data_IF_173807230680
#
_entry.id   IF_173807230680
#
_cell.length_a   1.000
_cell.length_b   1.000
_cell.length_c   1.000
_cell.angle_alpha   90.00
_cell.angle_beta   90.00
_cell.angle_gamma   90.00
#
_symmetry.space_group_name_H-M   'P 1'
#
loop_
_entity.id
_entity.type
_entity.pdbx_description
1 polymer ?
#
# COMPACT_ATOMS: atom_id res chain seq x y z
N UNK A 1 2.77 -5.61 12.87
CA UNK A 1 0.98 -5.22 11.59
C UNK A 1 0.26 -6.39 11.31
N UNK A 2 0.71 -7.10 10.14
CA UNK A 2 -0.08 -7.90 9.06
C UNK A 2 -0.08 -9.66 10.51
N UNK A 3 1.06 -9.91 10.90
CA UNK A 3 1.18 -11.18 11.34
C UNK A 3 0.61 -11.02 13.11
N UNK A 4 0.64 -10.08 13.57
CA UNK A 4 0.39 -9.40 14.73
C UNK A 4 -1.62 -9.29 14.98
N UNK A 5 -2.19 -8.92 13.93
CA UNK A 5 -2.98 -8.91 13.34
C UNK A 5 -3.64 -9.77 13.62
N UNK A 6 -3.08 -11.01 12.94
CA UNK A 6 -3.74 -12.19 12.38
C UNK A 6 -3.64 -12.96 14.14
N UNK A 7 -2.29 -12.70 14.81
CA UNK A 7 -2.35 -13.38 16.15
C UNK A 7 -3.57 -12.62 16.96
N UNK A 8 -3.55 -11.45 17.10
CA UNK A 8 -4.74 -10.69 17.74
C UNK A 8 -6.30 -11.12 17.38
N UNK A 9 -6.10 -11.67 16.02
CA UNK A 9 -7.42 -12.19 15.77
C UNK A 9 -7.19 -13.67 16.33
N UNK A 10 -6.53 -14.72 16.62
CA UNK A 10 -6.62 -15.78 16.85
C UNK A 10 -6.68 -16.78 15.66
N UNK A 11 -6.02 -16.06 14.43
CA UNK A 11 -6.04 -16.88 13.44
C UNK A 11 -4.86 -16.97 13.03
N UNK A 12 -4.72 -18.65 12.42
CA UNK A 12 -3.09 -19.62 12.28
C UNK A 12 -2.54 -18.94 11.06
N UNK A 13 -1.38 -18.07 11.30
CA UNK A 13 -0.99 -18.54 10.01
C UNK A 13 0.43 -18.63 9.62
N UNK A 14 1.05 -18.78 8.81
CA UNK A 14 2.62 -19.10 8.46
C UNK A 14 3.16 -18.65 7.10
N UNK A 15 4.56 -18.17 7.26
CA UNK A 15 5.39 -17.47 6.11
C UNK A 15 5.62 -18.46 4.75
N UNK A 16 4.77 -18.47 4.23
CA UNK A 16 4.63 -19.20 2.69
C UNK A 16 5.84 -18.90 2.06
N UNK A 17 6.30 -17.51 1.54
CA UNK A 17 7.47 -16.95 0.94
C UNK A 17 7.80 -15.71 1.16
N UNK A 18 9.10 -15.12 1.24
CA UNK A 18 9.71 -13.98 1.61
C UNK A 18 10.09 -13.55 0.15
N UNK A 19 10.09 -12.31 -0.21
CA UNK A 19 11.20 -11.66 -1.10
C UNK A 19 11.13 -10.03 -0.94
N UNK A 20 12.57 -9.32 -1.47
CA UNK A 20 12.63 -8.26 -1.23
C UNK A 20 11.82 -7.25 -2.48
N UNK A 21 11.66 -8.27 -3.37
CA UNK A 21 11.22 -7.86 -4.45
C UNK A 21 9.54 -7.73 -4.51
N UNK A 22 8.72 -6.56 -4.66
CA UNK A 22 7.38 -6.77 -5.39
C UNK A 22 6.49 -7.86 -6.25
N UNK A 23 7.91 -7.56 -7.15
CA UNK A 23 7.80 -8.71 -8.63
C UNK A 23 7.55 -9.82 -7.93
N UNK A 24 9.06 -10.14 -7.20
CA UNK A 24 8.88 -11.91 -6.87
C UNK A 24 7.40 -12.33 -6.09
N UNK A 25 6.99 -11.05 -4.62
CA UNK A 25 6.27 -11.10 -3.91
C UNK A 25 4.65 -11.42 -5.10
N UNK A 26 4.81 -10.63 -6.04
CA UNK A 26 3.31 -11.14 -6.79
C UNK A 26 3.31 -12.41 -7.83
N UNK A 27 4.40 -12.92 -8.29
CA UNK A 27 4.77 -13.67 -8.87
C UNK A 27 4.30 -15.11 -8.15
N UNK A 28 4.50 -15.02 -6.52
CA UNK A 28 3.76 -15.85 -5.30
C UNK A 28 2.77 -16.02 -5.41
N UNK A 29 2.03 -14.46 -4.96
CA UNK A 29 0.26 -15.08 -5.18
C UNK A 29 -0.49 -15.09 -6.33
N UNK A 30 0.37 -15.11 -7.53
CA UNK A 30 -0.26 -15.46 -9.00
C UNK A 30 -0.27 -16.99 -8.71
N UNK A 31 1.06 -17.57 -8.33
CA UNK A 31 1.68 -18.82 -8.09
C UNK A 31 -0.10 -19.32 -7.57
N UNK A 32 -0.43 -19.14 -6.36
CA UNK A 32 -1.11 -19.22 -4.86
C UNK A 32 -0.53 -19.76 -4.14
N UNK A 33 1.13 -19.43 -3.58
CA UNK A 33 1.77 -19.67 -2.51
C UNK A 33 0.84 -19.22 -1.44
N UNK A 34 -0.14 -18.25 -1.53
CA UNK A 34 -0.52 -17.53 -0.37
C UNK A 34 -1.14 -16.01 -0.57
N UNK A 35 -1.14 -15.52 0.55
CA UNK A 35 -1.87 -13.89 0.42
C UNK A 35 -0.50 -12.97 0.41
N UNK A 36 -1.23 -11.87 0.55
CA UNK A 36 -0.07 -10.99 0.47
C UNK A 36 -0.96 -9.56 0.64
N UNK A 37 -0.23 -8.78 1.55
CA UNK A 37 -0.88 -7.24 2.23
C UNK A 37 -0.44 -6.06 1.51
N UNK A 38 -1.29 -5.42 0.81
CA UNK A 38 -0.42 -4.51 -0.40
C UNK A 38 -1.99 -3.24 -0.67
N UNK A 39 -1.68 -2.10 -0.88
CA UNK A 39 -2.62 -1.27 -1.97
C UNK A 39 -2.68 -1.77 -3.03
N UNK A 40 -3.70 -1.13 -3.43
CA UNK A 40 -4.55 -1.73 -4.42
C UNK A 40 -3.65 -0.91 -5.86
N UNK A 41 -2.63 -0.08 -5.39
CA UNK A 41 -1.97 0.58 -6.00
C UNK A 41 -1.15 -0.36 -7.30
N UNK A 42 -1.18 -0.36 -8.52
CA UNK A 42 -0.40 -1.90 -9.37
C UNK A 42 -0.55 -2.54 -9.49
N UNK A 43 -1.90 -2.92 -8.86
CA UNK A 43 -2.30 -4.58 -8.66
C UNK A 43 -2.37 -5.19 -10.18
N UNK A 44 -1.39 -6.34 -10.55
CA UNK A 44 -1.19 -6.86 -11.46
C UNK A 44 -3.12 -7.55 -12.26
N UNK A 45 -3.14 -7.80 -13.65
CA UNK A 45 -4.26 -8.70 -13.47
C UNK A 45 -4.14 -9.98 -13.02
N UNK A 46 -3.02 -10.92 -13.17
CA UNK A 46 -3.00 -12.20 -12.69
C UNK A 46 -3.46 -12.20 -11.00
N UNK A 47 -3.30 -11.68 -10.18
CA UNK A 47 -3.88 -11.16 -8.75
C UNK A 47 -5.49 -10.36 -8.83
N UNK A 48 -6.47 -10.90 -7.48
CA UNK A 48 -7.70 -10.71 -7.57
C UNK A 48 -7.17 -9.71 -5.80
N UNK A 49 -8.00 -8.76 -5.89
CA UNK A 49 -8.03 -8.00 -4.30
C UNK A 49 -9.23 -8.58 -3.52
N UNK A 50 -9.01 -9.42 -2.26
CA UNK A 50 -10.20 -9.86 -1.28
C UNK A 50 -10.31 -8.97 -0.39
N UNK A 51 -11.79 -8.62 -0.52
CA UNK A 51 -12.36 -7.62 0.65
C UNK A 51 -12.25 -8.65 2.20
N UNK A 52 -11.31 -8.03 3.41
CA UNK A 52 -11.06 -8.85 4.71
C UNK A 52 -12.71 -9.35 5.48
N UNK A 53 -13.76 -9.12 4.76
CA UNK A 53 -14.87 -9.39 5.63
C UNK A 53 -15.37 -11.28 4.91
N UNK A 54 -15.06 -10.82 3.25
CA UNK A 54 -15.24 -12.40 2.37
C UNK A 54 -14.54 -13.54 2.85
N UNK A 55 -13.35 -12.82 3.31
CA UNK A 55 -12.17 -13.57 3.53
C UNK A 55 -12.00 -14.06 5.05
N UNK A 56 -12.78 -13.33 6.22
CA UNK A 56 -12.96 -13.94 7.72
C UNK A 56 -11.03 -12.87 7.90
N UNK A 57 -10.71 -12.08 7.41
CA UNK A 57 -9.50 -11.50 7.68
C UNK A 57 -10.29 -10.17 8.62
N UNK A 58 -8.92 -10.02 9.34
CA UNK A 58 -9.31 -8.63 9.90
C UNK A 58 -8.63 -7.60 9.20
N UNK A 59 -9.68 -6.21 9.47
CA UNK A 59 -8.79 -5.34 8.80
C UNK A 59 -8.20 -4.81 9.10
N UNK A 60 -7.23 -4.12 8.09
CA UNK A 60 -5.99 -3.91 8.18
C UNK A 60 -5.70 -2.10 8.37
N UNK A 61 -5.20 -0.95 8.99
CA UNK A 61 -4.72 0.47 9.30
C UNK A 61 -4.48 0.50 7.38
N UNK A 62 -5.02 1.78 7.80
CA UNK A 62 -4.66 2.58 6.31
C UNK A 62 -3.00 3.20 6.54
N UNK A 63 -2.57 3.08 5.55
CA UNK A 63 -1.45 3.26 5.17
C UNK A 63 -1.18 4.89 4.73
N UNK A 64 -0.43 5.94 5.68
CA UNK A 64 -0.68 7.32 4.81
C UNK A 64 0.65 7.28 3.46
N UNK A 65 0.66 8.17 2.45
CA UNK A 65 1.44 8.28 1.52
C UNK A 65 1.65 10.22 1.75
N UNK A 66 2.86 10.41 1.65
CA UNK A 66 3.55 11.36 2.17
C UNK A 66 4.76 11.91 1.04
N UNK A 67 4.50 13.24 0.36
CA UNK A 67 5.62 13.51 -0.36
C UNK A 67 6.33 14.66 0.90
N UNK A 68 7.83 13.99 1.12
CA UNK A 68 9.02 14.89 1.12
C UNK A 68 9.68 15.61 1.17
N UNK A 69 9.89 16.52 1.85
CA UNK A 69 10.80 17.92 0.97
C UNK A 69 11.32 18.25 2.62
N UNK A 70 12.61 19.38 1.56
CA UNK A 70 13.47 19.97 2.62
C UNK A 70 12.53 20.49 3.49
N UNK A 71 12.89 20.93 4.94
CA UNK A 71 12.61 22.02 5.98
C UNK A 71 12.50 23.25 5.52
N UNK A 72 13.46 23.70 4.48
CA UNK A 72 14.12 25.11 4.49
C UNK A 72 12.72 25.26 2.98
N UNK A 73 12.72 26.62 3.16
CA UNK A 73 11.86 26.81 1.53
C UNK A 73 12.55 26.46 0.34
N UNK A 74 11.74 25.92 -0.61
CA UNK A 74 12.05 25.68 -1.19
C UNK A 74 12.28 26.37 -2.86
N UNK A 75 13.30 26.06 -3.83
CA UNK A 75 13.56 26.75 -4.33
C UNK A 75 12.40 26.79 -6.00
N UNK A 76 11.99 27.32 -6.90
CA UNK A 76 11.00 27.91 -7.24
C UNK A 76 10.91 26.43 -8.35
N UNK A 77 12.02 25.77 -8.69
CA UNK A 77 11.82 24.31 -9.59
C UNK A 77 11.54 23.54 -8.87
N UNK A 78 12.09 23.18 -7.41
CA UNK A 78 12.05 22.32 -6.97
C UNK A 78 10.08 22.01 -6.24
N UNK A 79 9.65 23.34 -6.13
CA UNK A 79 8.30 23.86 -5.45
C UNK A 79 7.10 23.23 -6.30
N UNK A 80 8.03 23.45 -8.01
CA UNK A 80 6.71 23.31 -8.81
C UNK A 80 6.96 21.81 -9.11
N UNK A 81 8.00 20.87 -9.14
CA UNK A 81 7.71 19.54 -9.08
C UNK A 81 7.07 18.77 -8.33
N UNK A 82 7.23 19.59 -6.85
CA UNK A 82 6.39 19.10 -5.84
C UNK A 82 4.82 19.16 -5.89
N UNK A 83 4.30 20.30 -7.20
CA UNK A 83 3.18 20.33 -7.47
C UNK A 83 3.01 19.40 -8.58
N UNK A 84 3.92 19.07 -9.40
CA UNK A 84 3.50 18.21 -9.97
C UNK A 84 3.38 16.85 -9.50
N UNK A 85 4.08 16.41 -9.21
CA UNK A 85 3.88 15.12 -8.14
C UNK A 85 3.34 14.82 -7.37
N UNK A 86 2.11 16.00 -6.81
CA UNK A 86 1.23 15.79 -5.72
C UNK A 86 0.06 15.24 -6.54
N UNK A 87 -0.18 16.59 -7.40
CA UNK A 87 -1.47 16.14 -9.00
C UNK A 87 -1.17 15.09 -9.14
N UNK A 88 -0.30 15.11 -9.63
CA UNK A 88 -0.31 13.11 -10.63
C UNK A 88 -0.45 11.99 -9.71
N UNK A 89 -0.05 11.97 -8.35
CA UNK A 89 -0.32 11.21 -7.39
C UNK A 89 -2.08 11.13 -6.79
N UNK A 90 -2.33 12.39 -6.87
CA UNK A 90 -4.03 12.71 -6.92
C UNK A 90 -5.04 12.16 -8.00
N UNK A 91 -4.03 12.19 -9.37
CA UNK A 91 -4.79 11.60 -10.55
C UNK A 91 -4.95 10.09 -10.85
N UNK A 92 -3.52 9.63 -10.23
CA UNK A 92 -2.87 7.75 -9.87
C UNK A 92 -4.16 7.46 -9.22
N UNK A 93 -3.92 8.03 -8.05
CA UNK A 93 -4.52 7.61 -6.42
C UNK A 93 -5.99 6.65 -6.52
N UNK A 94 -6.82 6.15 -6.05
CA UNK A 94 -7.67 5.36 -6.17
C UNK A 94 -8.29 6.80 -4.81
N UNK A 95 -9.41 7.57 -4.96
CA UNK A 95 -10.03 8.44 -4.34
C UNK A 95 -10.99 7.94 -2.82
N UNK A 96 -10.36 7.46 -2.07
CA UNK A 96 -10.61 7.56 -1.26
C UNK A 96 -10.62 8.35 -0.05
N UNK A 97 -11.12 8.63 1.11
CA UNK A 97 -11.10 10.02 1.77
C UNK A 97 -9.99 10.55 2.50
N UNK A 98 -9.31 11.89 2.14
CA UNK A 98 -8.54 12.75 3.52
C UNK A 98 -6.67 12.28 3.07
N UNK A 99 -6.02 13.56 2.04
CA UNK A 99 -5.19 13.81 2.13
C UNK A 99 -5.12 14.85 3.27
N UNK A 100 -4.60 14.73 4.70
CA UNK A 100 -3.97 15.28 4.89
C UNK A 100 -2.89 16.25 4.93
N UNK A 101 -3.03 17.68 4.36
CA UNK A 101 -2.21 18.17 4.75
C UNK A 101 -1.51 18.19 5.78
N UNK A 102 0.25 17.77 5.96
CA UNK A 102 0.89 18.03 7.13
C UNK A 102 1.04 19.38 7.03
N UNK A 103 0.92 20.34 7.87
CA UNK A 103 1.07 21.29 8.22
C UNK A 103 2.36 22.18 8.99
#
# INVERSE_FOLDING_TARGET
VATETLDRAGLSWRMAFSSPSLGGIWAAVAAGLGLTIRTDIGLPASVSAMTPEIAGLPALPKMALVLHQKDAELDPVAARLADILLQAALQALPRDERLKEVA
#
